data_IF_484232301639
#
_entry.id   IF_484232301639
#
_cell.length_a   1.000
_cell.length_b   1.000
_cell.length_c   1.000
_cell.angle_alpha   90.00
_cell.angle_beta   90.00
_cell.angle_gamma   90.00
#
_symmetry.space_group_name_H-M   'P 1'
#
loop_
_entity.id
_entity.type
_entity.pdbx_description
1 polymer ?
#
# COMPACT_ATOMS: atom_id res chain seq x y z
N UNK A 1 -22.22 46.85 11.67
CA UNK A 1 -21.40 45.98 12.90
C UNK A 1 -21.43 44.75 13.09
N UNK A 2 -22.91 43.95 12.67
CA UNK A 2 -23.07 42.37 12.70
C UNK A 2 -22.70 41.81 11.84
N UNK A 3 -22.14 41.95 10.71
CA UNK A 3 -22.10 41.35 9.33
C UNK A 3 -20.38 40.95 9.37
N UNK A 4 -19.90 41.48 10.24
CA UNK A 4 -18.51 40.76 10.32
C UNK A 4 -18.36 40.00 11.73
N UNK A 5 -19.46 40.37 12.58
CA UNK A 5 -18.93 39.34 13.92
C UNK A 5 -19.77 38.12 13.48
N UNK A 6 -20.77 38.06 12.42
CA UNK A 6 -21.49 36.80 12.39
C UNK A 6 -20.34 35.72 11.36
N UNK A 7 -19.71 36.79 10.63
CA UNK A 7 -18.62 36.11 9.64
C UNK A 7 -17.12 35.34 10.50
N UNK A 8 -17.08 36.45 11.25
CA UNK A 8 -16.13 35.62 12.56
C UNK A 8 -16.40 34.35 13.54
N UNK A 9 -18.15 34.46 14.32
CA UNK A 9 -18.24 33.43 14.29
C UNK A 9 -18.62 32.02 13.41
N UNK A 10 -19.04 32.08 12.48
CA UNK A 10 -18.96 30.99 11.13
C UNK A 10 -17.73 30.61 11.15
N UNK A 11 -16.70 31.64 10.70
CA UNK A 11 -15.29 30.98 10.44
C UNK A 11 -14.96 29.98 11.70
N UNK A 12 -15.15 30.60 12.71
CA UNK A 12 -14.66 29.91 13.84
C UNK A 12 -15.39 28.25 14.47
N UNK A 13 -17.08 28.53 13.88
CA UNK A 13 -17.68 27.41 14.08
C UNK A 13 -16.88 26.15 13.15
N UNK A 14 -16.83 26.71 11.59
CA UNK A 14 -16.22 25.87 10.70
C UNK A 14 -15.32 24.82 11.43
N UNK A 15 -14.19 26.28 11.60
CA UNK A 15 -12.77 25.25 12.35
C UNK A 15 -12.90 24.83 13.30
N UNK A 16 -13.97 24.69 14.29
CA UNK A 16 -14.64 24.10 15.23
C UNK A 16 -14.89 22.57 14.86
N UNK A 17 -15.19 22.58 14.09
CA UNK A 17 -16.28 21.59 13.29
C UNK A 17 -15.08 20.86 12.76
N UNK A 18 -13.94 21.46 11.81
CA UNK A 18 -12.99 20.65 11.35
C UNK A 18 -12.15 20.21 12.26
N UNK A 19 -11.87 20.94 13.49
CA UNK A 19 -10.95 20.14 14.28
C UNK A 19 -11.21 19.21 15.02
N UNK A 20 -12.86 19.06 15.63
CA UNK A 20 -13.36 17.72 16.29
C UNK A 20 -14.32 16.86 15.15
N UNK A 21 -13.93 16.74 13.95
CA UNK A 21 -14.36 15.58 13.15
C UNK A 21 -13.65 14.64 13.46
N UNK A 22 -14.85 13.68 13.53
CA UNK A 22 -14.72 11.88 13.83
C UNK A 22 -14.26 11.13 12.82
N UNK A 23 -13.31 9.95 13.79
CA UNK A 23 -12.76 9.15 12.37
C UNK A 23 -14.35 8.32 11.76
N UNK A 24 -15.26 8.33 12.19
CA UNK A 24 -16.34 7.90 11.30
C UNK A 24 -16.35 8.59 9.75
N UNK A 25 -16.20 10.04 9.96
CA UNK A 25 -16.01 10.86 8.33
C UNK A 25 -14.82 10.22 7.82
N UNK A 26 -13.89 9.89 7.79
CA UNK A 26 -12.62 9.51 7.17
C UNK A 26 -13.31 8.11 6.56
N UNK A 27 -13.99 7.09 7.68
CA UNK A 27 -14.53 5.80 6.87
C UNK A 27 -15.16 5.89 6.05
N UNK A 28 -16.52 7.27 6.55
CA UNK A 28 -17.05 6.79 5.59
C UNK A 28 -16.70 7.54 3.44
N UNK A 29 -15.44 8.49 4.16
CA UNK A 29 -14.85 9.46 2.64
C UNK A 29 -14.18 7.95 1.98
N UNK A 30 -13.25 7.41 2.41
CA UNK A 30 -12.53 6.35 2.00
C UNK A 30 -13.35 5.37 1.35
N UNK A 31 -14.79 4.48 2.07
CA UNK A 31 -15.80 4.10 1.59
C UNK A 31 -15.86 5.05 0.02
N UNK A 32 -16.64 6.38 -0.12
CA UNK A 32 -16.88 6.45 -1.21
C UNK A 32 -16.64 6.49 -2.18
N UNK A 33 -15.45 7.68 -2.04
CA UNK A 33 -14.04 7.69 -3.01
C UNK A 33 -13.81 6.53 -3.68
N UNK A 34 -13.29 5.17 -2.77
CA UNK A 34 -13.19 4.19 -3.43
C UNK A 34 -14.67 3.14 -4.11
N UNK A 35 -15.49 3.86 -4.26
CA UNK A 35 -16.42 3.21 -4.56
C UNK A 35 -17.06 1.50 -3.88
N UNK A 36 -16.78 1.59 -2.40
CA UNK A 36 -16.98 0.67 -1.72
C UNK A 36 -15.79 -0.51 -1.56
N UNK A 37 -14.73 0.13 -2.62
CA UNK A 37 -13.60 -1.42 -2.71
C UNK A 37 -12.54 -1.55 -1.12
N UNK A 38 -12.67 0.25 -0.20
CA UNK A 38 -12.03 -0.03 0.78
C UNK A 38 -12.92 0.55 1.64
N UNK A 39 -13.01 -0.44 3.12
CA UNK A 39 -13.82 -0.25 3.68
C UNK A 39 -12.80 -0.28 5.34
N UNK A 40 -13.41 0.62 6.16
CA UNK A 40 -12.58 0.65 7.50
C UNK A 40 -13.58 0.85 8.32
N UNK A 41 -13.42 -0.47 9.09
CA UNK A 41 -14.10 -1.30 9.82
C UNK A 41 -14.09 -1.02 11.66
N UNK A 42 -14.99 -0.54 12.74
CA UNK A 42 -14.85 0.09 14.00
C UNK A 42 -13.76 1.52 13.88
N UNK A 43 -14.18 2.33 13.26
CA UNK A 43 -13.21 3.65 12.83
C UNK A 43 -13.80 4.32 14.28
N UNK A 44 -12.43 4.61 15.31
CA UNK A 44 -12.44 5.25 16.29
C UNK A 44 -11.68 6.45 16.56
N UNK A 45 -11.87 7.44 17.27
CA UNK A 45 -10.82 8.43 17.33
C UNK A 45 -10.88 9.74 16.84
N UNK A 46 -10.33 10.44 16.63
CA UNK A 46 -10.76 11.47 15.48
C UNK A 46 -10.18 11.39 13.60
N UNK A 47 -11.01 12.44 12.92
CA UNK A 47 -10.63 12.52 11.82
C UNK A 47 -9.19 12.62 11.43
N UNK A 48 -8.32 13.40 12.80
CA UNK A 48 -6.91 13.85 12.36
C UNK A 48 -5.98 12.62 12.63
N UNK A 49 -6.30 12.04 13.80
CA UNK A 49 -5.96 11.29 14.99
C UNK A 49 -6.54 10.27 15.55
N UNK A 50 -6.65 8.99 14.28
CA UNK A 50 -7.91 7.71 14.54
C UNK A 50 -7.14 6.39 14.48
N UNK A 51 -8.04 5.34 14.31
CA UNK A 51 -7.80 3.81 14.44
C UNK A 51 -8.83 3.37 13.88
N UNK A 52 -8.85 1.78 13.29
CA UNK A 52 -9.98 1.31 12.93
C UNK A 52 -9.51 -0.09 13.24
N UNK A 53 -10.14 -0.88 13.65
CA UNK A 53 -10.17 -2.75 13.91
C UNK A 53 -9.67 -3.64 12.17
N UNK A 54 -9.92 -2.88 11.76
CA UNK A 54 -10.47 -3.66 10.39
C UNK A 54 -10.09 -2.62 9.23
N UNK A 55 -9.22 -2.60 8.05
CA UNK A 55 -9.42 -1.94 6.54
C UNK A 55 -9.66 -3.49 5.85
N UNK A 56 -10.85 -3.74 4.85
CA UNK A 56 -10.92 -4.65 4.37
C UNK A 56 -11.07 -3.91 2.93
N UNK A 57 -9.79 -4.73 1.75
CA UNK A 57 -10.06 -4.08 0.46
C UNK A 57 -10.22 -5.46 0.19
N UNK A 58 -11.31 -4.85 -1.08
CA UNK A 58 -11.95 -6.32 -1.88
C UNK A 58 -11.18 -5.71 -3.48
N UNK A 59 -10.02 -6.39 -4.02
CA UNK A 59 -9.46 -6.41 -5.20
C UNK A 59 -10.34 -6.89 -6.51
N UNK A 60 -10.33 -6.06 -7.39
CA UNK A 60 -11.64 -6.66 -8.70
C UNK A 60 -11.33 -8.14 -8.58
N UNK A 61 -10.39 -8.79 -8.45
CA UNK A 61 -10.26 -10.22 -8.65
C UNK A 61 -9.23 -10.96 -7.40
N UNK A 62 -9.90 -11.70 -7.14
CA UNK A 62 -9.48 -12.37 -5.53
C UNK A 62 -9.91 -12.31 -4.17
N UNK A 63 -9.73 -12.61 -3.19
CA UNK A 63 -10.31 -12.73 -2.02
C UNK A 63 -10.12 -11.07 -1.18
N UNK A 64 -11.17 -10.86 -0.41
CA UNK A 64 -11.40 -9.41 0.70
C UNK A 64 -9.54 -9.72 1.02
N UNK A 65 -8.64 -8.71 0.93
CA UNK A 65 -7.68 -9.17 2.17
C UNK A 65 -7.90 -7.75 3.14
N UNK A 66 -8.07 -8.19 4.27
CA UNK A 66 -8.30 -7.86 5.83
C UNK A 66 -6.72 -7.35 6.21
N UNK A 67 -6.89 -6.05 6.94
CA UNK A 67 -5.29 -5.29 7.14
C UNK A 67 -6.41 -5.01 8.75
N UNK A 68 -5.46 -5.48 9.72
CA UNK A 68 -5.88 -5.29 11.07
C UNK A 68 -5.00 -3.87 12.02
N UNK A 69 -5.90 -3.38 12.72
CA UNK A 69 -5.33 -2.00 13.61
C UNK A 69 -4.96 -1.41 12.84
N UNK A 70 -5.51 -0.62 11.76
CA UNK A 70 -4.83 0.64 10.99
C UNK A 70 -4.91 1.59 11.87
N UNK A 71 -3.86 2.44 11.56
CA UNK A 71 -3.84 4.08 12.66
C UNK A 71 -3.37 4.73 11.35
N UNK A 72 -4.37 5.92 11.40
CA UNK A 72 -3.48 7.00 10.85
C UNK A 72 -3.96 8.24 11.68
N UNK A 73 -2.52 9.18 10.96
CA UNK A 73 -2.07 10.46 11.36
C UNK A 73 -2.15 11.47 10.69
N UNK A 74 -2.90 12.67 9.95
CA UNK A 74 -2.59 14.17 9.68
C UNK A 74 -2.44 14.93 10.29
N UNK A 75 -1.75 16.11 10.07
CA UNK A 75 -0.81 17.03 10.46
C UNK A 75 -2.31 18.12 10.28
N UNK A 76 -3.21 18.33 11.22
CA UNK A 76 -4.09 19.60 10.83
C UNK A 76 -3.28 21.12 10.06
N UNK A 77 -2.61 21.08 10.76
CA UNK A 77 -1.66 22.64 10.58
C UNK A 77 -0.78 22.69 9.18
N UNK A 78 -0.04 21.39 8.34
CA UNK A 78 0.30 20.79 7.58
C UNK A 78 -0.89 20.72 6.24
N UNK A 79 -2.13 20.60 6.94
CA UNK A 79 -3.35 20.53 5.81
C UNK A 79 -3.54 21.62 5.55
N UNK A 80 -3.54 22.66 6.32
CA UNK A 80 -3.62 24.22 5.75
C UNK A 80 -2.93 25.40 4.90
N UNK A 81 -1.62 24.57 4.78
CA UNK A 81 -0.46 24.98 3.65
C UNK A 81 -0.24 24.12 2.59
N UNK A 82 -1.53 23.24 2.41
CA UNK A 82 -1.66 22.33 1.23
C UNK A 82 -0.78 20.71 0.99
N UNK A 83 0.27 20.79 2.00
CA UNK A 83 1.29 19.75 2.57
C UNK A 83 0.73 18.66 3.40
N UNK A 84 -0.15 18.48 3.75
CA UNK A 84 -0.38 16.85 5.11
C UNK A 84 -0.16 15.79 4.47
N UNK A 85 0.70 14.92 4.92
CA UNK A 85 0.94 13.65 4.58
C UNK A 85 0.19 13.10 5.97
N UNK A 86 -0.50 12.13 5.02
CA UNK A 86 -1.21 11.11 5.74
C UNK A 86 -0.43 10.01 6.14
N UNK A 87 -0.20 9.88 7.21
CA UNK A 87 0.53 8.56 7.92
C UNK A 87 -0.31 7.54 7.96
N UNK A 88 -0.42 6.19 7.51
CA UNK A 88 -0.94 4.99 7.25
C UNK A 88 -0.11 4.01 7.88
N UNK A 89 -0.15 3.14 8.69
CA UNK A 89 0.50 2.09 9.42
C UNK A 89 -0.75 0.93 9.99
N UNK A 90 -0.60 0.01 9.79
CA UNK A 90 -1.09 -1.72 10.38
C UNK A 90 0.57 -2.35 10.47
N UNK A 91 -0.10 -2.94 12.19
CA UNK A 91 0.71 -3.32 12.75
C UNK A 91 -0.08 -4.61 13.48
N UNK A 92 -0.95 -5.20 12.82
CA UNK A 92 -2.31 -6.44 13.21
C UNK A 92 -2.18 -7.47 12.12
N UNK A 93 -1.53 -8.43 12.14
CA UNK A 93 -1.82 -9.89 11.97
C UNK A 93 -0.56 -10.07 10.66
N UNK A 94 -0.60 -10.65 9.36
CA UNK A 94 0.26 -11.44 8.76
C UNK A 94 0.76 -10.35 7.78
N UNK A 95 -0.27 -9.37 7.38
CA UNK A 95 0.40 -8.29 6.64
C UNK A 95 0.85 -6.87 7.41
N UNK A 96 1.96 -6.31 7.31
CA UNK A 96 2.05 -5.24 8.29
C UNK A 96 2.44 -3.79 7.08
N UNK A 97 2.00 -3.40 7.07
CA UNK A 97 2.37 -1.76 5.98
C UNK A 97 2.20 0.23 6.88
N UNK A 98 3.37 -0.08 6.42
CA UNK A 98 3.97 1.90 6.47
C UNK A 98 3.68 2.69 5.21
N UNK A 99 3.04 3.62 5.80
CA UNK A 99 3.31 4.65 4.42
C UNK A 99 3.09 5.87 4.79
N UNK A 100 3.34 6.96 3.74
CA UNK A 100 3.29 8.75 4.06
C UNK A 100 2.14 9.17 2.93
N UNK A 101 1.26 9.57 2.56
CA UNK A 101 0.80 9.49 1.92
C UNK A 101 0.72 11.19 1.58
N UNK A 102 0.85 11.55 0.24
CA UNK A 102 0.98 13.10 0.21
C UNK A 102 -0.13 13.12 -1.21
N UNK A 103 -0.98 14.24 -1.03
CA UNK A 103 -1.81 14.54 -2.05
C UNK A 103 -1.12 15.41 -3.05
N UNK A 104 -1.26 14.86 -4.75
CA UNK A 104 -0.32 15.63 -5.35
C UNK A 104 -1.40 16.03 -6.62
N UNK A 105 -1.13 16.86 -7.09
CA UNK A 105 -2.16 16.95 -8.55
C UNK A 105 -2.55 16.04 -9.05
N UNK A 106 -3.85 15.76 -9.75
CA UNK A 106 -4.09 14.69 -10.78
C UNK A 106 -3.74 13.31 -9.87
N UNK A 107 -3.80 13.17 -8.42
CA UNK A 107 -3.47 11.92 -7.41
C UNK A 107 -3.00 11.81 -6.28
N UNK A 108 -2.26 10.52 -5.95
CA UNK A 108 -1.19 10.98 -4.52
C UNK A 108 0.18 10.35 -4.69
N UNK A 109 0.90 10.45 -3.94
CA UNK A 109 2.67 10.27 -3.66
C UNK A 109 2.32 9.46 -2.51
N UNK A 110 2.77 8.44 -2.55
CA UNK A 110 3.25 7.49 -1.43
C UNK A 110 4.83 7.56 -1.27
N UNK A 111 5.14 7.81 0.17
CA UNK A 111 6.58 7.92 0.71
C UNK A 111 6.55 7.22 1.18
N UNK A 112 7.81 6.79 1.60
CA UNK A 112 8.38 5.32 2.65
C UNK A 112 7.63 4.37 2.76
N UNK A 113 6.72 4.26 1.51
CA UNK A 113 6.38 2.38 1.61
C UNK A 113 6.82 1.00 2.05
N UNK A 114 6.29 0.60 3.05
CA UNK A 114 6.72 -0.76 3.56
C UNK A 114 6.00 -1.43 3.49
N UNK A 115 5.84 -2.91 3.28
CA UNK A 115 5.31 -3.79 3.41
C UNK A 115 5.96 -5.05 3.50
N UNK A 116 5.29 -5.52 4.64
CA UNK A 116 5.70 -7.29 5.34
C UNK A 116 4.82 -7.63 4.91
N UNK A 117 4.43 -9.69 4.43
CA UNK A 117 3.81 -9.90 4.91
C UNK A 117 3.97 -11.44 4.26
N UNK A 118 3.35 -12.33 4.98
CA UNK A 118 3.16 -13.99 4.42
C UNK A 118 3.06 -14.35 3.12
N UNK A 119 4.37 -14.84 2.40
CA UNK A 119 3.66 -15.81 1.08
C UNK A 119 2.19 -16.56 0.69
N UNK A 120 2.07 -16.93 1.87
CA UNK A 120 0.55 -17.77 1.92
C UNK A 120 -0.63 -16.76 2.11
N UNK A 121 -0.63 -15.62 2.64
CA UNK A 121 -1.04 -14.41 2.23
C UNK A 121 -1.46 -13.81 0.78
N UNK A 122 -0.49 -13.79 0.31
CA UNK A 122 -0.15 -13.39 -1.27
C UNK A 122 -0.92 -14.78 -2.22
N UNK A 123 -0.79 -15.80 -1.66
CA UNK A 123 -1.12 -16.78 -2.57
C UNK A 123 -2.49 -17.09 -3.55
N UNK A 124 -3.26 -16.11 -2.84
CA UNK A 124 -4.84 -16.06 -3.73
C UNK A 124 -4.57 -15.29 -4.29
N UNK A 125 -3.48 -14.27 -4.70
CA UNK A 125 -3.38 -13.16 -5.90
C UNK A 125 -2.86 -13.71 -6.96
N UNK A 126 -1.75 -14.57 -6.63
CA UNK A 126 -0.98 -14.82 -7.45
C UNK A 126 -1.10 -15.81 -8.57
N UNK A 127 -2.50 -16.32 -8.67
CA UNK A 127 -3.28 -17.42 -9.70
C UNK A 127 -2.04 -18.33 -10.34
N UNK A 128 -0.99 -18.66 -9.77
CA UNK A 128 -0.50 -19.22 -10.33
C UNK A 128 -0.72 -21.03 -9.36
N UNK A 129 0.16 -22.27 -9.95
CA UNK A 129 -0.05 -23.24 -9.63
C UNK A 129 1.20 -23.95 -8.54
N UNK A 130 2.46 -22.60 -8.74
CA UNK A 130 3.33 -22.81 -8.55
C UNK A 130 3.44 -21.94 -6.72
N UNK A 131 2.44 -20.88 -6.72
CA UNK A 131 1.93 -20.27 -5.36
C UNK A 131 1.46 -21.19 -4.05
N UNK A 132 0.89 -22.63 -4.78
CA UNK A 132 0.15 -23.16 -4.02
C UNK A 132 1.29 -24.00 -3.46
N UNK A 133 1.03 -23.70 -1.37
CA UNK A 133 1.78 -23.59 -0.41
C UNK A 133 2.92 -23.36 -0.37
N UNK A 134 3.15 -21.88 -0.97
CA UNK A 134 4.27 -20.91 -0.64
C UNK A 134 4.17 -21.09 0.59
N UNK A 135 5.37 -20.89 1.34
CA UNK A 135 5.49 -20.54 2.74
C UNK A 135 6.85 -19.67 2.96
N UNK A 136 6.73 -18.40 3.58
CA UNK A 136 7.45 -17.34 4.05
C UNK A 136 7.19 -16.52 4.43
N UNK A 137 8.26 -15.09 3.44
CA UNK A 137 8.04 -13.52 3.97
C UNK A 137 8.18 -12.75 2.88
N UNK A 138 7.63 -11.83 2.42
CA UNK A 138 7.75 -10.81 1.25
C UNK A 138 8.12 -9.80 2.45
N UNK A 139 8.54 -8.53 2.25
CA UNK A 139 9.45 -7.55 2.36
C UNK A 139 9.76 -6.50 1.56
N UNK A 140 9.30 -5.43 1.34
CA UNK A 140 8.83 -5.02 0.29
C UNK A 140 9.11 -3.32 0.54
N UNK A 141 10.31 -2.45 0.15
CA UNK A 141 10.07 -1.21 0.45
C UNK A 141 10.16 -0.49 -0.77
N UNK A 142 9.47 0.98 -1.03
CA UNK A 142 10.12 1.86 -1.81
C UNK A 142 9.94 3.28 -0.96
N UNK A 143 11.08 3.93 -1.64
CA UNK A 143 11.02 5.23 -0.90
C UNK A 143 10.32 6.25 -1.46
N UNK A 144 9.20 5.81 -2.91
CA UNK A 144 8.87 7.16 -3.50
C UNK A 144 7.46 6.13 -4.23
N UNK A 145 6.57 6.11 -4.65
CA UNK A 145 5.63 5.81 -5.47
C UNK A 145 4.58 6.83 -5.84
N UNK A 146 4.35 7.11 -7.47
CA UNK A 146 3.53 8.01 -7.67
C UNK A 146 2.29 7.66 -8.05
N UNK A 147 1.16 7.40 -7.76
CA UNK A 147 0.02 7.11 -8.09
C UNK A 147 -0.78 8.58 -8.67
N UNK A 148 0.00 8.84 -9.70
CA UNK A 148 -0.60 9.97 -10.34
C UNK A 148 0.16 10.57 -12.31
N UNK A 149 -0.41 10.88 -13.05
CA UNK A 149 0.07 10.85 -14.30
C UNK A 149 1.33 11.81 -14.35
N UNK A 150 2.57 11.31 -14.60
CA UNK A 150 2.78 9.83 -15.32
C UNK A 150 2.95 8.60 -14.20
N UNK A 151 2.30 7.65 -13.72
CA UNK A 151 2.31 6.81 -13.16
C UNK A 151 3.88 6.32 -12.63
N UNK A 152 4.49 6.36 -11.70
CA UNK A 152 5.89 6.19 -11.42
C UNK A 152 5.81 5.51 -10.52
N UNK A 153 7.08 4.47 -10.07
CA UNK A 153 7.16 4.22 -8.81
C UNK A 153 8.71 2.92 -8.75
N UNK A 154 9.53 2.79 -7.81
CA UNK A 154 10.25 1.93 -7.76
C UNK A 154 10.43 1.24 -6.18
N UNK A 155 10.27 -0.18 -6.46
CA UNK A 155 10.01 -0.99 -4.96
C UNK A 155 10.93 -2.37 -4.84
N UNK A 156 11.65 -2.50 -4.17
CA UNK A 156 13.13 -2.74 -4.27
C UNK A 156 12.38 -3.86 -3.08
N UNK A 157 13.10 -4.82 -2.74
CA UNK A 157 12.69 -5.99 -1.62
C UNK A 157 13.31 -7.26 -1.35
N UNK A 158 13.29 -7.89 -0.33
CA UNK A 158 13.33 -9.63 -0.48
C UNK A 158 12.36 -10.22 0.19
N UNK A 159 12.34 -11.43 -0.82
CA UNK A 159 11.01 -12.64 -0.64
C UNK A 159 12.16 -13.57 -0.03
N UNK A 160 12.14 -13.86 1.47
CA UNK A 160 12.48 -15.44 1.88
C UNK A 160 11.44 -16.28 1.93
N UNK A 161 11.69 -17.46 1.18
CA UNK A 161 11.09 -18.68 1.09
C UNK A 161 11.59 -19.71 1.45
N UNK A 162 10.44 -20.00 3.21
CA UNK A 162 11.08 -21.25 3.54
C UNK A 162 10.22 -23.09 2.82
N UNK A 163 9.01 -22.42 2.42
CA UNK A 163 8.90 -23.83 1.91
C UNK A 163 7.64 -23.82 0.80
N UNK A 164 8.03 -25.04 -0.23
CA UNK A 164 6.44 -24.87 -1.47
C UNK A 164 7.05 -25.51 -2.41
N UNK A 165 6.70 -25.24 -4.10
CA UNK A 165 7.36 -25.77 -5.31
C UNK A 165 8.60 -24.63 -5.10
N UNK A 166 8.72 -23.71 -4.92
CA UNK A 166 9.89 -23.01 -5.54
C UNK A 166 11.19 -23.33 -4.42
N UNK A 167 12.80 -23.24 -5.09
CA UNK A 167 13.44 -23.14 -4.24
C UNK A 167 13.68 -22.35 -2.70
N UNK A 168 13.71 -23.25 -1.78
CA UNK A 168 14.23 -22.48 -0.31
C UNK A 168 15.62 -21.64 -0.32
N UNK A 169 14.85 -20.17 -0.05
CA UNK A 169 16.02 -19.02 0.06
C UNK A 169 16.06 -17.73 0.28
N UNK A 170 16.30 -16.85 -0.12
CA UNK A 170 16.49 -15.26 0.17
C UNK A 170 16.70 -15.08 -1.18
N UNK A 171 15.33 -14.28 -1.87
CA UNK A 171 15.63 -13.65 -3.13
C UNK A 171 14.88 -12.20 -3.34
N UNK A 172 16.23 -11.39 -3.93
CA UNK A 172 15.73 -10.13 -4.26
C UNK A 172 15.35 -9.99 -5.36
N UNK A 173 14.24 -8.69 -4.85
CA UNK A 173 13.00 -8.40 -5.64
C UNK A 173 13.27 -6.76 -6.23
N UNK A 174 13.30 -6.24 -7.26
CA UNK A 174 13.22 -5.27 -7.73
C UNK A 174 11.88 -4.84 -8.65
N UNK A 175 11.33 -4.09 -8.19
CA UNK A 175 10.26 -3.74 -8.95
C UNK A 175 10.22 -2.38 -9.34
N UNK A 176 10.09 -1.70 -10.69
CA UNK A 176 10.10 -0.72 -11.51
C UNK A 176 8.76 -0.60 -12.32
N UNK A 177 7.56 0.17 -11.81
CA UNK A 177 6.51 0.97 -12.43
C UNK A 177 6.69 1.89 -13.10
N UNK A 178 6.19 2.35 -14.66
CA UNK A 178 6.11 3.50 -15.33
C UNK A 178 5.02 3.02 -16.22
N UNK A 179 3.95 4.05 -16.04
CA UNK A 179 2.56 4.14 -16.59
C UNK A 179 1.66 2.78 -16.22
N UNK A 180 1.86 2.00 -17.56
CA UNK A 180 1.05 0.91 -17.43
C UNK A 180 1.85 -0.36 -17.31
N UNK A 181 3.01 -0.37 -17.23
CA UNK A 181 3.82 -1.34 -17.16
C UNK A 181 4.89 -1.57 -16.01
N UNK A 182 4.74 -2.49 -15.16
CA UNK A 182 5.92 -3.10 -14.28
C UNK A 182 6.77 -3.82 -14.12
N UNK A 183 7.78 -3.55 -14.66
CA UNK A 183 8.87 -4.42 -15.07
C UNK A 183 9.32 -5.14 -13.44
N UNK A 184 9.78 -5.92 -13.64
CA UNK A 184 9.50 -7.08 -12.26
C UNK A 184 11.08 -7.92 -12.53
N UNK A 185 12.08 -7.78 -11.77
CA UNK A 185 13.26 -8.44 -12.01
C UNK A 185 13.85 -9.26 -10.29
N UNK A 186 13.72 -9.98 -10.44
CA UNK A 186 14.56 -11.17 -9.19
C UNK A 186 15.71 -11.78 -9.29
N UNK A 187 16.28 -11.90 -8.34
CA UNK A 187 17.60 -13.06 -8.20
C UNK A 187 17.59 -13.85 -6.62
N UNK A 188 17.49 -15.11 -7.30
CA UNK A 188 17.99 -15.66 -6.53
C UNK A 188 19.02 -16.17 -5.34
N UNK A 189 18.93 -16.96 -4.23
CA UNK A 189 20.50 -17.52 -3.81
C UNK A 189 21.14 -17.98 -4.58
N UNK A 190 22.85 -17.20 -3.83
CA UNK A 190 23.70 -18.12 -4.49
C UNK A 190 23.88 -19.13 -4.86
N UNK A 191 23.92 -20.12 -5.53
CA UNK A 191 23.95 -21.84 -5.61
C UNK A 191 24.01 -22.70 -6.57
N UNK A 192 23.91 -23.62 -6.78
CA UNK A 192 23.68 -24.34 -7.80
C UNK A 192 21.71 -24.67 -8.44
N UNK A 193 20.98 -23.83 -7.65
CA UNK A 193 19.67 -23.22 -8.07
C UNK A 193 19.29 -21.86 -7.79
N UNK A 194 20.31 -21.34 -8.16
CA UNK A 194 20.01 -19.90 -8.42
C UNK A 194 19.30 -19.69 -9.69
N UNK A 195 18.13 -18.73 -9.32
CA UNK A 195 17.15 -18.25 -10.04
C UNK A 195 16.98 -17.07 -10.04
N UNK A 196 17.57 -16.61 -11.18
CA UNK A 196 17.24 -15.16 -11.52
C UNK A 196 16.58 -15.23 -12.78
N UNK A 197 15.76 -14.05 -12.91
CA UNK A 197 14.82 -13.47 -14.17
C UNK A 197 14.29 -12.47 -14.21
N UNK A 198 14.04 -12.13 -15.30
CA UNK A 198 12.97 -10.48 -15.45
C UNK A 198 11.61 -10.49 -16.04
N UNK A 199 10.68 -9.74 -16.01
CA UNK A 199 9.35 -9.84 -16.80
C UNK A 199 9.28 -8.23 -16.93
N UNK A 200 7.55 -8.13 -17.66
CA UNK A 200 7.21 -7.31 -17.12
C UNK A 200 5.29 -7.40 -16.94
N UNK A 201 4.67 -6.63 -16.56
CA UNK A 201 3.58 -6.84 -16.49
C UNK A 201 2.84 -5.65 -16.73
N UNK A 202 1.72 -5.92 -18.05
CA UNK A 202 1.21 -4.64 -18.32
C UNK A 202 -0.76 -4.87 -18.62
N UNK A 203 -1.01 -5.55 -17.52
CA UNK A 203 -1.99 -6.76 -17.75
C UNK A 203 -1.95 -8.38 -17.62
N UNK A 204 -0.77 -8.59 -18.42
CA UNK A 204 -0.29 -9.94 -18.49
C UNK A 204 0.90 -9.72 -17.61
N UNK A 205 1.33 -10.92 -17.19
CA UNK A 205 2.39 -11.54 -16.75
C UNK A 205 3.52 -11.86 -18.15
N UNK A 206 4.45 -10.91 -18.24
CA UNK A 206 5.51 -11.51 -19.37
C UNK A 206 6.72 -11.70 -18.88
N UNK A 207 7.46 -13.05 -18.76
CA UNK A 207 8.79 -13.58 -17.97
C UNK A 207 9.86 -13.69 -19.16
N UNK A 208 10.80 -12.78 -18.85
CA UNK A 208 12.17 -12.59 -19.59
C UNK A 208 13.01 -13.22 -18.61
N UNK A 209 12.95 -15.01 -19.03
CA UNK A 209 13.92 -15.76 -18.22
C UNK A 209 13.14 -17.33 -18.37
N UNK A 210 14.03 -18.44 -18.90
CA UNK A 210 13.89 -19.75 -18.33
C UNK A 210 14.15 -19.74 -17.17
N UNK A 211 13.79 -20.42 -16.24
CA UNK A 211 14.14 -21.02 -15.11
C UNK A 211 15.95 -21.79 -15.41
N UNK A 212 16.78 -20.73 -14.91
CA UNK A 212 18.09 -21.46 -15.42
C UNK A 212 19.29 -20.71 -16.79
N UNK A 213 18.96 -19.40 -16.80
CA UNK A 213 20.23 -18.85 -17.13
C UNK A 213 20.70 -18.25 -16.12
N UNK A 214 21.94 -18.74 -15.60
CA UNK A 214 23.45 -18.48 -15.62
C UNK A 214 24.00 -17.55 -16.37
N UNK A 215 24.00 -16.52 -16.42
CA UNK A 215 25.00 -15.17 -17.21
C UNK A 215 26.29 -15.81 -16.47
N UNK A 216 27.27 -17.25 -17.55
CA UNK A 216 28.14 -16.95 -17.08
C UNK A 216 29.45 -15.72 -16.70
#
# INVERSE_FOLDING_TARGET
>A
MTLRRWLFGLVLYLIALAALAPATLLAWLVNESSAGRLTLLAASGGFWLGQAEGLELRPLAGPALMMNRVRWRIQPYRALWGAAPVQIENAGGDLTLATQLWPVLGGARLARFRLQTGLATLAPYLAAPMAKGLRGELRLASPDIRLAKPYRGRASGEIQIDGGRLPVGSYSLELAGADRRLNIRWSGPQGPRAMSGGGWWDGKLHMDGLPGAISR
#
